data_IF_583922044692
#
_entry.id   IF_583922044692
#
_cell.length_a   1.000
_cell.length_b   1.000
_cell.length_c   1.000
_cell.angle_alpha   90.00
_cell.angle_beta   90.00
_cell.angle_gamma   90.00
#
_symmetry.space_group_name_H-M   'P 1'
#
loop_
_entity.id
_entity.type
_entity.pdbx_description
1 polymer ?
#
# COMPACT_ATOMS: atom_id res chain seq x y z
N UNK A 1 20.09 2.42 -10.72
CA UNK A 1 21.34 1.66 -10.29
C UNK A 1 20.92 -0.34 -10.10
N UNK A 2 19.42 -0.82 -9.51
CA UNK A 2 19.48 -2.04 -9.94
C UNK A 2 19.22 -2.43 -11.12
N UNK A 3 18.34 -1.65 -12.43
CA UNK A 3 18.12 -2.09 -13.53
C UNK A 3 19.79 -2.32 -14.32
N UNK A 4 20.37 -1.36 -14.05
CA UNK A 4 21.64 -1.04 -14.59
C UNK A 4 22.58 -2.52 -14.32
N UNK A 5 22.75 -2.57 -12.99
CA UNK A 5 23.62 -3.70 -12.49
C UNK A 5 23.10 -5.39 -13.13
N UNK A 6 21.57 -5.34 -13.00
CA UNK A 6 20.91 -6.78 -13.35
C UNK A 6 21.18 -6.75 -14.87
N UNK A 7 20.82 -6.05 -15.37
CA UNK A 7 21.21 -6.02 -17.05
C UNK A 7 22.60 -5.99 -17.04
N UNK A 8 23.70 -5.11 -16.68
CA UNK A 8 25.05 -5.54 -16.56
C UNK A 8 26.10 -7.40 -16.35
N UNK A 9 24.80 -7.95 -15.07
CA UNK A 9 25.32 -9.29 -14.54
C UNK A 9 24.61 -10.18 -16.00
N UNK A 10 23.45 -10.48 -16.58
CA UNK A 10 22.76 -10.62 -17.56
C UNK A 10 23.67 -10.88 -18.53
N UNK A 11 24.38 -9.91 -19.53
CA UNK A 11 24.98 -9.46 -20.20
C UNK A 11 26.62 -9.93 -20.35
N UNK A 12 26.88 -10.70 -19.07
CA UNK A 12 28.25 -11.40 -18.98
C UNK A 12 27.73 -12.37 -19.17
N UNK A 13 26.85 -13.43 -18.83
CA UNK A 13 26.15 -14.32 -19.06
C UNK A 13 25.37 -14.84 -20.89
N UNK A 14 26.20 -13.97 -21.59
CA UNK A 14 25.68 -13.96 -22.83
C UNK A 14 24.19 -14.04 -23.21
N UNK A 15 23.51 -13.66 -21.73
CA UNK A 15 21.81 -13.37 -22.32
C UNK A 15 21.01 -13.13 -23.26
N UNK A 16 20.08 -13.53 -24.12
CA UNK A 16 19.48 -13.76 -25.04
C UNK A 16 18.23 -12.50 -24.70
N UNK A 17 18.10 -12.75 -23.67
CA UNK A 17 16.92 -11.62 -22.97
C UNK A 17 17.22 -10.56 -21.78
N UNK A 18 17.67 -9.95 -21.72
CA UNK A 18 18.48 -8.88 -20.63
C UNK A 18 17.18 -8.04 -20.56
N UNK A 19 16.35 -7.92 -20.42
CA UNK A 19 15.20 -6.99 -20.63
C UNK A 19 14.53 -7.68 -19.48
N UNK A 20 14.66 -9.36 -19.41
CA UNK A 20 13.77 -9.65 -17.84
C UNK A 20 14.42 -9.81 -16.45
N UNK A 21 15.76 -9.39 -16.77
CA UNK A 21 16.62 -9.20 -15.50
C UNK A 21 16.09 -7.57 -14.97
N UNK A 22 16.30 -6.33 -16.05
CA UNK A 22 16.02 -5.50 -16.22
C UNK A 22 14.31 -5.25 -15.45
N UNK A 23 12.88 -6.11 -16.14
CA UNK A 23 12.00 -6.01 -15.30
C UNK A 23 12.00 -6.30 -13.90
N UNK A 24 12.68 -7.73 -13.43
CA UNK A 24 12.88 -8.46 -12.71
C UNK A 24 13.18 -7.44 -11.30
N UNK A 25 14.29 -6.70 -11.60
CA UNK A 25 14.92 -5.80 -10.79
C UNK A 25 13.73 -4.41 -10.59
N UNK A 26 13.52 -3.78 -11.14
CA UNK A 26 12.23 -2.84 -11.05
C UNK A 26 11.78 -3.61 -9.96
N UNK A 27 10.94 -4.77 -10.23
CA UNK A 27 10.02 -5.45 -9.81
C UNK A 27 10.23 -6.15 -8.29
N UNK A 28 11.57 -5.78 -8.07
CA UNK A 28 11.85 -5.95 -6.40
C UNK A 28 12.07 -5.05 -5.87
N UNK A 29 12.37 -3.51 -6.46
CA UNK A 29 12.34 -2.45 -5.35
C UNK A 29 10.88 -2.14 -5.02
N UNK A 30 10.57 -2.71 -4.37
CA UNK A 30 9.21 -2.61 -3.08
C UNK A 30 9.35 -1.17 -2.22
N UNK A 31 8.36 -1.03 -1.43
CA UNK A 31 8.32 0.31 -0.35
C UNK A 31 8.34 -0.12 0.59
N UNK A 32 8.84 -1.62 0.93
CA UNK A 32 8.95 -2.21 2.28
C UNK A 32 9.63 -3.41 2.06
N UNK A 33 10.75 -3.71 2.62
CA UNK A 33 11.65 -4.72 2.82
C UNK A 33 10.93 -6.23 2.46
N UNK A 34 9.95 -6.23 3.70
CA UNK A 34 8.87 -7.79 3.13
C UNK A 34 8.43 -7.44 2.56
N UNK A 35 7.84 -7.24 1.70
CA UNK A 35 7.19 -6.76 0.30
C UNK A 35 7.80 -7.08 -0.86
N UNK A 36 9.29 -6.59 -0.98
CA UNK A 36 9.97 -6.96 -1.47
C UNK A 36 10.22 -8.70 -1.52
N UNK A 37 10.89 -9.09 -0.58
CA UNK A 37 10.78 -10.48 -0.40
C UNK A 37 9.34 -10.94 -1.08
N UNK A 38 8.63 -11.04 -0.24
CA UNK A 38 7.16 -12.08 -0.86
C UNK A 38 6.75 -11.51 -2.30
N UNK A 39 6.94 -10.05 -2.78
CA UNK A 39 7.15 -9.94 -4.07
C UNK A 39 7.74 -11.20 -4.57
N UNK A 40 9.34 -10.77 -4.71
CA UNK A 40 10.58 -11.62 -5.09
C UNK A 40 10.39 -13.10 -5.46
N UNK A 41 9.87 -13.72 -4.33
CA UNK A 41 9.58 -15.18 -4.04
C UNK A 41 8.11 -15.74 -4.92
N UNK A 42 7.51 -14.80 -4.70
CA UNK A 42 5.96 -15.27 -5.83
C UNK A 42 6.24 -14.92 -6.95
N UNK A 43 7.09 -13.58 -7.34
CA UNK A 43 7.25 -14.01 -8.74
C UNK A 43 8.64 -14.84 -9.54
N UNK A 44 9.44 -15.41 -8.43
CA UNK A 44 9.91 -16.19 -9.25
C UNK A 44 9.95 -17.59 -8.87
N UNK A 45 8.51 -18.37 -8.37
CA UNK A 45 7.62 -19.57 -8.43
C UNK A 45 7.06 -19.31 -9.94
N UNK A 46 6.48 -17.98 -9.63
CA UNK A 46 5.66 -18.02 -10.57
C UNK A 46 6.06 -18.08 -12.22
N UNK A 47 6.94 -17.27 -12.28
CA UNK A 47 7.72 -17.18 -13.57
C UNK A 47 8.48 -18.90 -13.74
N UNK A 48 9.14 -19.52 -12.94
CA UNK A 48 9.20 -21.39 -13.09
C UNK A 48 7.79 -21.75 -13.35
N UNK A 49 6.34 -21.79 -12.62
CA UNK A 49 5.47 -22.60 -13.26
C UNK A 49 5.01 -22.14 -14.48
N UNK A 50 4.90 -20.42 -15.00
CA UNK A 50 5.09 -20.19 -16.10
C UNK A 50 5.59 -20.94 -17.67
N UNK A 51 6.96 -20.91 -17.41
CA UNK A 51 7.89 -21.67 -17.71
C UNK A 51 7.51 -22.91 -17.74
N UNK A 52 7.21 -23.99 -16.81
CA UNK A 52 7.07 -25.95 -16.95
C UNK A 52 5.81 -25.45 -17.54
N UNK A 53 4.85 -24.80 -17.22
CA UNK A 53 3.84 -25.21 -18.27
C UNK A 53 3.54 -24.51 -19.86
N UNK A 54 4.19 -23.64 -19.97
CA UNK A 54 5.07 -23.00 -21.37
C UNK A 54 5.48 -24.40 -22.06
N UNK A 55 6.59 -24.36 -21.23
CA UNK A 55 7.28 -25.80 -22.45
C UNK A 55 6.37 -27.37 -22.40
N UNK A 56 5.31 -27.44 -21.45
CA UNK A 56 4.67 -28.44 -21.74
C UNK A 56 3.68 -28.67 -23.00
N UNK A 57 2.80 -27.54 -23.04
CA UNK A 57 1.88 -27.10 -23.82
C UNK A 57 3.12 -26.89 -25.37
N UNK A 58 4.07 -26.19 -25.10
CA UNK A 58 4.42 -26.02 -26.42
C UNK A 58 4.68 -27.47 -26.95
N UNK A 59 5.28 -28.55 -26.44
CA UNK A 59 5.81 -29.34 -26.69
C UNK A 59 4.25 -30.71 -27.37
N UNK A 60 3.37 -30.42 -26.41
CA UNK A 60 1.67 -31.47 -26.55
C UNK A 60 0.73 -30.61 -27.62
N UNK A 61 0.82 -28.87 -27.90
CA UNK A 61 -0.27 -28.46 -28.65
C UNK A 61 0.94 -27.07 -29.56
N UNK A 62 1.45 -27.39 -29.60
CA UNK A 62 2.37 -26.09 -30.69
C UNK A 62 1.45 -25.20 -31.69
N UNK A 63 2.11 -23.96 -31.08
CA UNK A 63 1.06 -23.02 -31.22
C UNK A 63 -0.51 -22.72 -31.67
N UNK A 64 -1.07 -23.73 -30.93
CA UNK A 64 -2.91 -23.93 -31.25
C UNK A 64 -3.53 -23.00 -30.57
N UNK A 65 -3.60 -21.77 -30.95
CA UNK A 65 -4.81 -20.78 -29.95
C UNK A 65 -5.51 -21.70 -28.96
N UNK A 66 -6.41 -22.64 -29.21
CA UNK A 66 -7.34 -22.96 -27.71
C UNK A 66 -6.75 -23.58 -26.96
N UNK A 67 -5.57 -24.25 -27.13
CA UNK A 67 -4.65 -24.79 -26.46
C UNK A 67 -3.89 -24.22 -25.24
N UNK A 68 -3.57 -22.45 -26.21
CA UNK A 68 -2.92 -21.73 -25.37
C UNK A 68 -3.74 -21.10 -24.42
N UNK A 69 -4.88 -20.37 -24.85
CA UNK A 69 -6.47 -20.37 -23.60
C UNK A 69 -6.06 -21.29 -22.40
N UNK A 70 -6.29 -22.21 -22.54
CA UNK A 70 -6.59 -23.16 -22.20
C UNK A 70 -4.83 -23.02 -21.05
N UNK A 71 -4.25 -23.26 -21.37
CA UNK A 71 -2.78 -23.30 -20.89
C UNK A 71 -2.79 -21.67 -19.86
N UNK A 72 -2.71 -20.33 -20.35
CA UNK A 72 -3.50 -19.40 -19.46
C UNK A 72 -4.25 -19.87 -18.22
N UNK A 73 -5.59 -20.12 -18.80
CA UNK A 73 -6.16 -20.23 -17.37
C UNK A 73 -5.72 -20.97 -16.23
N UNK A 74 -5.16 -22.17 -16.70
CA UNK A 74 -4.30 -23.45 -15.72
C UNK A 74 -3.17 -22.58 -14.92
N UNK A 75 -2.60 -21.63 -15.62
CA UNK A 75 -0.88 -20.80 -14.71
C UNK A 75 -1.86 -19.99 -14.06
N UNK A 76 -3.15 -19.02 -14.37
CA UNK A 76 -3.55 -18.09 -13.43
C UNK A 76 -4.12 -18.67 -12.35
N UNK A 77 -4.74 -19.97 -12.76
CA UNK A 77 -5.71 -20.78 -11.41
C UNK A 77 -4.71 -21.18 -10.69
N UNK A 78 -3.38 -21.60 -10.81
CA UNK A 78 -2.42 -22.35 -10.16
C UNK A 78 -1.88 -21.26 -9.61
N UNK A 79 -1.35 -20.12 -10.24
CA UNK A 79 -1.04 -18.65 -9.23
C UNK A 79 -2.40 -18.32 -7.99
N UNK A 80 -3.41 -18.55 -8.15
CA UNK A 80 -4.19 -17.83 -7.42
C UNK A 80 -4.68 -19.04 -5.86
N UNK A 81 -4.78 -20.16 -6.81
CA UNK A 81 -4.35 -21.02 -5.44
C UNK A 81 -3.43 -21.16 -4.62
N UNK A 82 -2.34 -21.39 -4.80
CA UNK A 82 -0.96 -20.56 -4.73
C UNK A 82 -0.65 -19.44 -3.49
N UNK A 83 -1.71 -18.35 -4.42
CA UNK A 83 -1.90 -16.90 -3.28
C UNK A 83 -0.68 -16.19 -3.95
N UNK A 84 -0.32 -16.85 -5.17
CA UNK A 84 0.70 -15.54 -5.76
C UNK A 84 -0.04 -14.48 -6.88
N UNK A 85 -0.70 -13.79 -6.34
CA UNK A 85 -1.69 -12.55 -6.50
C UNK A 85 -0.67 -11.82 -7.49
N UNK A 86 0.50 -11.40 -6.79
CA UNK A 86 1.48 -10.09 -7.49
C UNK A 86 2.31 -10.91 -8.58
N UNK A 87 2.47 -12.38 -8.63
CA UNK A 87 2.36 -13.14 -10.08
C UNK A 87 1.93 -13.76 -11.34
N UNK A 88 0.99 -13.28 -11.12
CA UNK A 88 -0.16 -14.24 -11.75
C UNK A 88 0.69 -13.54 -13.18
N UNK A 89 0.45 -12.09 -13.63
CA UNK A 89 0.59 -11.21 -15.06
C UNK A 89 2.20 -11.98 -15.81
N UNK A 90 2.91 -12.00 -14.76
CA UNK A 90 4.58 -12.19 -15.64
C UNK A 90 4.55 -13.55 -15.21
N UNK A 91 3.78 -14.43 -14.65
CA UNK A 91 3.62 -16.41 -15.14
C UNK A 91 3.01 -16.49 -16.40
N UNK A 92 1.69 -15.38 -16.60
CA UNK A 92 1.31 -16.06 -18.11
C UNK A 92 2.16 -15.09 -19.29
N UNK A 93 2.24 -14.03 -18.57
CA UNK A 93 3.60 -13.69 -19.91
C UNK A 93 4.46 -14.30 -20.17
N UNK A 94 5.18 -15.18 -18.98
CA UNK A 94 6.40 -16.13 -19.32
C UNK A 94 5.97 -17.39 -20.24
N UNK A 95 4.89 -18.07 -19.50
CA UNK A 95 4.17 -19.03 -20.14
C UNK A 95 3.55 -18.92 -21.88
N UNK A 96 2.86 -17.43 -22.11
CA UNK A 96 3.11 -17.24 -23.56
C UNK A 96 4.54 -17.09 -24.39
N UNK A 97 5.38 -16.27 -23.85
CA UNK A 97 6.50 -16.05 -24.73
C UNK A 97 6.96 -17.75 -25.09
N UNK A 98 6.73 -18.50 -23.84
CA UNK A 98 7.38 -19.85 -24.11
C UNK A 98 6.39 -21.07 -25.17
N UNK A 99 5.05 -20.71 -25.21
CA UNK A 99 4.04 -21.69 -25.88
C UNK A 99 3.97 -21.35 -27.03
N UNK A 100 4.30 -20.00 -27.37
CA UNK A 100 4.59 -19.02 -28.87
C UNK A 100 5.45 -19.05 -29.43
N UNK A 101 6.65 -19.59 -28.55
CA UNK A 101 7.94 -19.90 -29.14
C UNK A 101 7.97 -20.50 -30.75
N UNK A 102 8.66 -19.84 -32.11
CA UNK A 102 8.35 -20.43 -32.91
C UNK A 102 9.96 -21.17 -33.14
N UNK A 103 10.51 -21.21 -32.53
CA UNK A 103 11.93 -22.53 -32.53
C UNK A 103 11.64 -23.18 -31.61
N UNK A 104 11.31 -24.36 -31.89
CA UNK A 104 11.01 -25.58 -31.35
C UNK A 104 12.47 -26.28 -29.88
N UNK A 105 13.42 -26.21 -31.05
CA UNK A 105 14.81 -26.65 -30.31
C UNK A 105 15.40 -25.64 -28.86
N UNK A 106 15.10 -24.32 -29.57
CA UNK A 106 15.34 -23.02 -28.23
C UNK A 106 13.71 -22.79 -27.50
N UNK A 107 13.26 -23.78 -27.11
CA UNK A 107 12.52 -23.17 -26.30
C UNK A 107 12.60 -23.49 -24.89
N UNK A 108 13.60 -25.00 -24.81
CA UNK A 108 14.08 -25.07 -23.61
C UNK A 108 15.00 -24.25 -23.16
N UNK A 109 15.84 -23.99 -23.79
CA UNK A 109 17.12 -22.68 -23.44
C UNK A 109 16.25 -20.96 -23.32
N UNK A 110 15.50 -21.01 -23.89
CA UNK A 110 14.79 -19.52 -23.62
C UNK A 110 14.12 -20.13 -22.36
N UNK A 111 13.30 -21.07 -22.20
CA UNK A 111 12.72 -21.16 -20.60
C UNK A 111 13.74 -20.69 -19.66
N UNK A 112 15.18 -21.41 -19.52
CA UNK A 112 15.85 -21.27 -18.91
C UNK A 112 16.51 -19.96 -18.88
N UNK A 113 16.58 -19.58 -19.68
CA UNK A 113 16.99 -18.20 -19.74
C UNK A 113 16.26 -16.76 -18.80
N UNK A 114 14.61 -17.30 -19.35
CA UNK A 114 13.26 -16.21 -18.60
C UNK A 114 13.74 -16.80 -17.22
N UNK A 115 13.94 -18.29 -16.73
CA UNK A 115 14.30 -18.25 -15.40
C UNK A 115 15.37 -17.39 -14.50
N UNK A 116 16.75 -17.99 -15.33
CA UNK A 116 17.84 -16.86 -14.63
C UNK A 116 18.12 -15.88 -14.73
N UNK A 117 17.24 -15.18 -15.90
CA UNK A 117 17.51 -13.25 -15.96
C UNK A 117 16.63 -13.03 -15.01
N UNK A 118 15.24 -13.33 -14.83
CA UNK A 118 14.37 -12.75 -14.23
C UNK A 118 15.05 -13.14 -12.58
N UNK A 119 15.44 -14.54 -12.08
CA UNK A 119 15.96 -14.45 -11.01
C UNK A 119 16.80 -13.47 -10.63
N UNK A 120 18.34 -12.97 -11.60
CA UNK A 120 19.58 -12.67 -11.47
C UNK A 120 18.69 -10.94 -11.24
N UNK A 121 17.89 -10.50 -11.93
CA UNK A 121 17.21 -9.40 -11.54
C UNK A 121 16.39 -8.86 -10.59
N UNK A 122 15.75 -9.95 -9.87
CA UNK A 122 15.18 -9.92 -8.56
C UNK A 122 15.86 -9.99 -7.60
N UNK A 123 16.78 -11.17 -7.65
CA UNK A 123 17.97 -10.87 -6.63
C UNK A 123 18.63 -9.75 -6.60
N UNK A 124 19.15 -8.79 -7.60
CA UNK A 124 20.19 -7.68 -7.33
C UNK A 124 18.94 -6.65 -7.43
N UNK A 125 17.65 -6.41 -7.48
CA UNK A 125 16.88 -5.76 -7.03
C UNK A 125 16.32 -5.84 -5.36
N UNK A 126 16.09 -6.48 -5.08
CA UNK A 126 16.35 -6.88 -3.57
C UNK A 126 17.54 -6.57 -2.86
N UNK A 127 18.48 -6.96 -3.29
CA UNK A 127 20.03 -6.91 -2.38
C UNK A 127 19.81 -5.10 -2.63
N UNK A 128 19.58 -4.67 -3.60
CA UNK A 128 19.59 -2.85 -4.22
C UNK A 128 18.46 -2.14 -2.76
N UNK A 129 17.63 -2.82 -2.95
CA UNK A 129 16.62 -2.32 -2.34
C UNK A 129 16.96 -2.28 -0.70
N UNK A 130 17.35 -3.54 -0.22
CA UNK A 130 17.78 -3.16 0.76
C UNK A 130 18.89 -2.84 1.79
N UNK A 131 19.96 -3.11 0.85
CA UNK A 131 21.39 -2.50 1.57
C UNK A 131 21.35 -0.61 0.77
N UNK A 132 21.05 -0.47 -0.19
CA UNK A 132 21.60 0.72 -0.97
C UNK A 132 19.87 2.07 -0.88
N UNK A 133 19.17 1.29 -0.79
CA UNK A 133 17.46 2.08 -1.11
C UNK A 133 16.91 2.09 0.09
N UNK A 134 17.20 1.51 0.72
CA UNK A 134 16.22 0.66 2.19
C UNK A 134 15.31 1.93 2.71
N UNK A 135 13.96 0.96 2.34
CA UNK A 135 12.79 2.11 2.74
C UNK A 135 12.63 2.47 3.76
N UNK A 136 12.62 3.68 4.24
CA UNK A 136 12.36 4.58 5.14
C UNK A 136 10.66 4.17 5.83
N UNK A 137 10.46 3.26 6.41
CA UNK A 137 8.83 3.35 6.44
C UNK A 137 8.67 3.99 7.44
N UNK A 138 8.82 4.27 8.51
CA UNK A 138 8.48 5.47 9.22
C UNK A 138 8.15 6.79 9.05
N UNK A 139 9.13 7.54 8.12
CA UNK A 139 8.80 8.75 7.34
C UNK A 139 7.41 8.55 6.43
N UNK A 140 7.27 7.13 6.19
CA UNK A 140 6.53 6.51 5.11
C UNK A 140 4.64 7.07 6.07
N UNK A 141 4.80 6.27 7.14
CA UNK A 141 3.53 5.95 7.88
C UNK A 141 3.40 7.38 8.50
N UNK A 142 4.42 8.05 9.52
CA UNK A 142 4.17 9.98 9.57
C UNK A 142 3.63 10.48 8.52
N UNK A 143 4.00 10.55 7.40
CA UNK A 143 3.24 11.08 5.72
C UNK A 143 2.03 10.98 6.21
N UNK A 144 1.54 9.64 6.09
CA UNK A 144 0.19 9.21 6.37
C UNK A 144 -0.88 9.57 7.41
N UNK A 145 0.23 9.57 8.04
CA UNK A 145 -0.66 10.22 9.70
C UNK A 145 -0.98 11.64 9.58
N UNK A 146 0.12 12.21 8.89
CA UNK A 146 -0.32 13.79 8.72
C UNK A 146 -0.92 14.13 7.38
N UNK A 147 -0.81 13.39 6.58
CA UNK A 147 -2.17 13.62 5.59
C UNK A 147 -3.67 13.21 6.06
N UNK A 148 -4.10 12.22 6.86
CA UNK A 148 -4.95 11.49 7.68
C UNK A 148 -5.57 13.15 8.53
N UNK A 149 -4.21 13.57 8.98
CA UNK A 149 -4.33 14.27 10.39
C UNK A 149 -4.99 16.04 9.70
N UNK A 150 -4.85 16.12 8.89
CA UNK A 150 -5.33 17.02 7.52
C UNK A 150 -6.40 16.90 6.97
N UNK A 151 -6.79 15.69 6.66
CA UNK A 151 -7.91 15.29 6.06
C UNK A 151 -9.18 15.68 6.97
N UNK A 152 -8.84 14.89 8.44
CA UNK A 152 -10.05 15.34 9.65
C UNK A 152 -10.32 16.97 10.21
N UNK A 153 -8.99 17.56 10.06
CA UNK A 153 -9.21 18.45 9.90
C UNK A 153 -10.18 19.88 9.46
N UNK A 154 -9.89 19.28 7.62
CA UNK A 154 -10.57 20.15 7.16
C UNK A 154 -12.24 19.26 6.74
N UNK A 155 -12.22 18.55 7.52
CA UNK A 155 -13.73 17.42 6.90
C UNK A 155 -14.57 18.50 8.40
N UNK A 156 -13.95 18.52 9.73
CA UNK A 156 -14.53 19.16 10.52
C UNK A 156 -14.71 20.31 10.46
N UNK A 157 -13.84 20.60 9.57
CA UNK A 157 -13.78 22.88 9.30
C UNK A 157 -15.17 22.68 8.34
N UNK A 158 -15.57 22.12 7.55
CA UNK A 158 -16.57 21.95 6.47
C UNK A 158 -17.89 21.51 7.98
N UNK A 159 -18.22 20.55 8.53
CA UNK A 159 -18.86 20.70 8.92
C UNK A 159 -19.25 21.95 10.24
N UNK A 160 -18.16 22.05 10.37
CA UNK A 160 -18.56 23.29 11.81
C UNK A 160 -18.77 24.88 11.00
N UNK A 161 -18.13 24.88 10.10
CA UNK A 161 -18.06 26.00 9.47
C UNK A 161 -18.42 26.59 8.26
N UNK A 162 -18.53 25.50 7.30
CA UNK A 162 -19.10 25.61 5.83
C UNK A 162 -20.47 25.18 5.88
N UNK A 163 -21.26 24.21 6.68
CA UNK A 163 -22.55 23.63 7.01
C UNK A 163 -22.77 22.90 5.59
N UNK A 164 -21.83 21.87 4.86
CA UNK A 164 -21.69 21.61 3.26
C UNK A 164 -21.93 19.99 3.82
N UNK A 165 -22.48 19.32 2.62
CA UNK A 165 -21.97 17.91 2.66
C UNK A 165 -21.05 17.56 2.45
N UNK A 166 -20.69 15.86 3.23
CA UNK A 166 -18.89 15.95 3.89
C UNK A 166 -18.92 14.35 3.13
N UNK A 167 -17.89 14.60 2.07
CA UNK A 167 -17.65 13.03 1.26
C UNK A 167 -16.29 12.71 2.60
N UNK A 168 -16.53 11.57 2.83
CA UNK A 168 -15.43 10.53 3.77
C UNK A 168 -15.05 9.41 3.03
N UNK A 169 -14.58 9.76 1.74
CA UNK A 169 -14.07 8.65 0.55
C UNK A 169 -13.02 9.00 0.43
N UNK A 170 -12.11 10.18 0.74
CA UNK A 170 -10.97 10.74 1.08
C UNK A 170 -10.11 10.22 2.50
N UNK A 171 -10.51 10.48 3.52
CA UNK A 171 -10.77 9.93 4.79
C UNK A 171 -10.33 8.35 4.99
N UNK A 172 -11.36 7.69 4.55
CA UNK A 172 -11.50 6.24 4.36
C UNK A 172 -9.92 5.76 3.23
N UNK A 173 -9.57 6.84 2.49
CA UNK A 173 -8.59 6.07 1.53
C UNK A 173 -7.44 6.20 2.98
N UNK A 174 -7.24 7.56 3.11
CA UNK A 174 -6.37 7.51 4.28
C UNK A 174 -6.22 7.01 5.03
N UNK A 175 -7.09 6.01 5.78
CA UNK A 175 -7.04 5.27 7.03
C UNK A 175 -6.48 3.78 6.12
N UNK A 176 -6.93 3.41 4.86
CA UNK A 176 -6.83 2.54 4.56
C UNK A 176 -5.27 1.84 4.25
N UNK A 177 -4.62 3.23 3.73
CA UNK A 177 -3.45 3.70 3.36
C UNK A 177 -2.49 3.89 4.72
N UNK A 178 -3.13 3.90 5.29
CA UNK A 178 -1.95 3.91 7.17
C UNK A 178 -1.71 2.55 7.47
N UNK A 179 -3.35 2.03 7.36
CA UNK A 179 -3.16 0.28 7.50
C UNK A 179 -2.30 -0.65 6.84
N UNK A 180 -2.36 -0.44 5.83
CA UNK A 180 -1.45 -1.51 4.79
C UNK A 180 0.01 -0.61 4.67
N UNK A 181 0.71 0.30 4.84
CA UNK A 181 1.75 0.82 5.67
C UNK A 181 2.19 0.66 7.15
N UNK A 182 1.36 -0.14 8.11
CA UNK A 182 1.35 -0.03 9.51
C UNK A 182 1.76 -1.77 8.98
N UNK A 183 1.09 -2.21 8.23
CA UNK A 183 1.11 -3.76 8.15
C UNK A 183 2.55 -4.11 7.29
N UNK A 184 2.86 -3.07 6.55
CA UNK A 184 3.78 -3.80 6.22
C UNK A 184 5.30 -2.92 7.01
N UNK A 185 4.83 -2.63 7.75
CA UNK A 185 5.95 -2.36 8.85
C UNK A 185 6.50 -3.37 9.78
N UNK A 186 5.23 -3.48 10.26
CA UNK A 186 4.67 -5.08 11.26
C UNK A 186 5.54 -6.04 10.48
N UNK A 187 5.43 -6.31 9.63
CA UNK A 187 5.96 -7.43 8.76
C UNK A 187 7.47 -7.07 8.87
N UNK A 188 7.87 -5.87 8.28
CA UNK A 188 9.82 -5.39 8.11
C UNK A 188 10.00 -5.95 9.95
N UNK A 189 9.35 -5.57 10.76
CA UNK A 189 9.75 -5.79 12.17
C UNK A 189 10.52 -6.80 12.65
N UNK A 190 8.78 -8.10 12.15
CA UNK A 190 8.82 -9.79 12.31
C UNK A 190 10.32 -10.16 11.81
N UNK A 191 10.68 -9.60 10.67
CA UNK A 191 11.64 -10.36 9.77
C UNK A 191 12.93 -10.34 10.73
N UNK A 192 12.97 -9.03 11.53
CA UNK A 192 14.35 -8.46 12.32
C UNK A 192 14.97 -7.51 11.63
N UNK A 193 14.45 -7.28 10.63
CA UNK A 193 15.12 -6.09 9.77
C UNK A 193 15.52 -4.77 10.27
N UNK A 194 14.33 -4.46 11.16
CA UNK A 194 14.64 -3.79 12.53
C UNK A 194 15.09 -3.53 13.54
N UNK A 195 15.53 -2.83 14.16
CA UNK A 195 15.76 -2.80 15.73
C UNK A 195 14.53 -2.60 16.67
N UNK A 196 14.22 -2.97 17.50
CA UNK A 196 13.28 -1.89 18.03
C UNK A 196 12.81 -0.30 17.93
N UNK A 197 11.25 -1.03 17.22
CA UNK A 197 10.60 0.46 17.12
C UNK A 197 8.97 0.36 17.70
N UNK A 198 8.81 1.46 17.54
CA UNK A 198 7.38 1.44 18.71
C UNK A 198 6.18 0.81 17.81
N UNK A 199 6.26 0.13 17.23
CA UNK A 199 5.15 -0.62 16.30
C UNK A 199 3.54 -0.23 17.07
N UNK A 200 3.52 -0.15 18.49
CA UNK A 200 2.19 0.23 19.57
C UNK A 200 1.75 0.85 19.11
N UNK A 201 2.78 2.45 19.01
CA UNK A 201 2.09 3.70 19.15
C UNK A 201 1.32 4.22 17.64
N UNK A 202 2.07 3.26 16.44
CA UNK A 202 1.12 3.54 15.38
C UNK A 202 0.22 2.51 15.36
N UNK A 203 -0.26 1.24 15.90
CA UNK A 203 -1.78 0.87 16.46
C UNK A 203 -2.63 1.44 16.64
N UNK A 204 -2.38 2.40 17.82
CA UNK A 204 -2.90 3.14 18.56
C UNK A 204 -3.61 4.67 17.84
N UNK A 205 -2.48 5.02 16.63
CA UNK A 205 -3.06 6.01 15.72
C UNK A 205 -4.52 5.68 14.62
N UNK A 206 -4.07 4.32 14.37
CA UNK A 206 -4.63 3.31 13.58
C UNK A 206 -6.42 3.53 13.98
N UNK A 207 -6.36 2.94 15.22
CA UNK A 207 -7.60 3.16 16.04
C UNK A 207 -8.10 4.05 16.09
N UNK A 208 -7.25 5.41 16.54
CA UNK A 208 -7.88 6.44 16.97
C UNK A 208 -8.37 7.27 15.88
N UNK A 209 -7.82 6.57 14.31
CA UNK A 209 -8.68 7.34 13.01
C UNK A 209 -9.56 6.51 12.61
N UNK A 210 -10.03 5.01 12.94
CA UNK A 210 -11.01 4.88 12.95
C UNK A 210 -12.42 5.32 13.65
N UNK A 211 -11.76 5.60 14.87
CA UNK A 211 -12.98 6.27 16.05
C UNK A 211 -12.97 7.68 15.84
N UNK A 212 -12.23 8.66 14.98
CA UNK A 212 -12.70 9.48 14.42
C UNK A 212 -13.57 9.48 13.58
N UNK A 213 -13.47 8.42 12.36
CA UNK A 213 -14.27 8.11 11.07
C UNK A 213 -15.63 7.99 11.50
N UNK A 214 -15.79 7.03 12.59
CA UNK A 214 -17.01 6.93 13.01
C UNK A 214 -17.72 8.09 13.61
N UNK A 215 -17.02 8.98 14.61
CA UNK A 215 -17.61 10.04 14.90
C UNK A 215 -17.88 11.17 14.15
N UNK A 216 -17.11 11.13 12.85
CA UNK A 216 -16.79 12.50 12.61
C UNK A 216 -18.23 11.48 10.57
N UNK A 217 -18.89 10.60 10.39
CA UNK A 217 -19.91 9.59 9.63
C UNK A 217 -21.04 10.10 10.45
N UNK A 218 -20.95 10.12 11.95
CA UNK A 218 -22.30 10.47 12.69
C UNK A 218 -22.89 12.00 12.54
N UNK A 219 -21.57 12.68 12.59
CA UNK A 219 -21.80 14.16 12.77
C UNK A 219 -22.60 14.18 11.78
N UNK A 220 -21.92 13.98 10.37
CA UNK A 220 -22.28 14.13 8.81
C UNK A 220 -23.79 14.13 8.47
N UNK A 221 -24.51 13.13 9.62
CA UNK A 221 -25.57 12.46 8.92
C UNK A 221 -26.83 13.09 9.96
N UNK A 222 -26.64 14.36 11.00
CA UNK A 222 -27.09 15.06 12.23
C UNK A 222 -27.50 16.63 10.95
N UNK A 223 -29.46 16.44 10.42
CA UNK A 223 -29.40 17.72 9.46
C UNK A 223 -29.62 19.10 10.04
N UNK A 224 -29.27 19.20 11.46
CA UNK A 224 -29.56 20.13 12.22
C UNK A 224 -28.03 20.80 12.54
N UNK A 225 -28.35 22.49 12.36
CA UNK A 225 -27.31 23.44 13.24
C UNK A 225 -26.97 23.47 14.64
N UNK A 226 -26.23 22.81 15.05
CA UNK A 226 -26.48 22.37 16.62
C UNK A 226 -25.51 23.59 17.42
N UNK A 227 -26.37 23.56 18.75
CA UNK A 227 -25.74 24.49 19.43
C UNK A 227 -24.16 23.74 19.85
N UNK A 228 -23.16 24.51 20.29
CA UNK A 228 -21.60 23.99 20.15
C UNK A 228 -21.45 24.46 21.49
N UNK A 229 -21.22 23.57 22.70
CA UNK A 229 -20.57 23.95 24.37
C UNK A 229 -19.96 24.38 24.11
N UNK A 230 -19.49 25.06 25.81
CA UNK A 230 -18.13 25.71 25.80
C UNK A 230 -16.70 24.85 25.72
N UNK A 231 -16.83 24.00 26.16
CA UNK A 231 -15.47 22.26 25.96
C UNK A 231 -15.38 22.84 24.71
N UNK A 232 -16.36 22.18 23.78
CA UNK A 232 -15.90 22.04 22.31
C UNK A 232 -15.82 23.64 21.52
N UNK A 233 -16.23 24.66 21.92
CA UNK A 233 -15.50 25.85 21.58
C UNK A 233 -13.79 26.21 21.64
N UNK A 234 -13.61 25.60 23.07
CA UNK A 234 -12.56 25.72 23.64
C UNK A 234 -10.89 24.80 22.64
N UNK A 235 -11.61 23.48 22.23
CA UNK A 235 -10.78 22.71 21.56
C UNK A 235 -10.67 23.23 20.13
N UNK A 236 -11.79 23.64 19.47
CA UNK A 236 -12.06 24.20 18.36
C UNK A 236 -11.14 25.35 17.80
N UNK A 237 -10.62 26.20 18.93
CA UNK A 237 -9.81 27.28 19.12
C UNK A 237 -8.74 27.14 19.26
N UNK A 238 -8.13 26.00 19.75
CA UNK A 238 -6.94 25.50 20.20
C UNK A 238 -6.71 24.68 18.49
N UNK A 239 -7.43 24.36 17.82
CA UNK A 239 -6.69 22.87 16.75
C UNK A 239 -7.00 24.07 15.99
N UNK A 240 -7.68 24.79 15.95
CA UNK A 240 -8.25 25.69 14.24
C UNK A 240 -7.66 27.20 14.23
N UNK A 241 -7.39 27.57 15.24
CA UNK A 241 -7.42 29.01 16.15
C UNK A 241 -8.43 29.75 15.11
N UNK A 242 -9.59 29.43 15.72
CA UNK A 242 -10.82 29.91 15.00
C UNK A 242 -11.84 29.56 16.27
N UNK A 243 -12.47 31.03 16.73
CA UNK A 243 -13.85 30.89 17.17
C UNK A 243 -15.24 30.92 16.69
N UNK A 244 -16.24 30.10 17.35
CA UNK A 244 -17.78 30.57 17.07
C UNK A 244 -18.40 31.98 17.18
N UNK A 245 -19.30 32.68 16.30
CA UNK A 245 -19.69 33.56 16.84
C UNK A 245 -20.97 33.14 17.71
N UNK A 246 -20.75 33.78 18.80
CA UNK A 246 -21.89 33.60 19.87
C UNK A 246 -23.66 33.58 18.65
N UNK A 247 -24.11 32.58 19.22
CA UNK A 247 -25.18 32.36 18.15
C UNK A 247 -26.62 32.76 19.57
N UNK A 248 -26.75 33.79 19.39
CA UNK A 248 -27.78 34.30 20.72
C UNK A 248 -29.36 33.62 20.04
N UNK A 249 -30.48 32.90 20.62
CA UNK A 249 -31.25 32.18 20.64
C UNK A 249 -31.46 31.08 20.13
N UNK A 250 -30.55 30.36 20.24
CA UNK A 250 -30.55 28.53 20.08
C UNK A 250 -31.36 28.26 21.41
N UNK A 251 -32.01 27.34 21.36
CA UNK A 251 -32.48 26.54 22.26
C UNK A 251 -31.98 24.91 22.45
N UNK A 252 -31.44 25.07 23.17
CA UNK A 252 -30.60 23.69 23.63
C UNK A 252 -31.98 22.43 23.31
N UNK A 253 -31.33 21.44 22.52
CA UNK A 253 -32.18 20.24 22.04
C UNK A 253 -31.33 18.80 22.64
N UNK A 254 -32.09 18.00 22.60
CA UNK A 254 -31.73 16.71 23.37
C UNK A 254 -30.30 16.07 22.26
N UNK A 255 -30.63 16.36 20.61
CA UNK A 255 -29.68 16.45 20.18
C UNK A 255 -28.15 16.92 19.78
N UNK A 256 -28.17 17.93 20.48
CA UNK A 256 -27.23 18.35 21.29
C UNK A 256 -26.51 18.00 21.76
N UNK A 257 -26.48 17.34 22.54
CA UNK A 257 -25.88 16.73 23.52
C UNK A 257 -25.15 15.91 23.02
N UNK A 258 -25.84 14.60 21.95
CA UNK A 258 -25.01 13.51 20.82
C UNK A 258 -24.01 14.44 19.93
N UNK A 259 -24.48 15.45 19.52
CA UNK A 259 -23.62 16.43 18.88
C UNK A 259 -22.02 16.68 19.50
N UNK A 260 -22.27 17.41 20.34
CA UNK A 260 -21.40 17.68 21.86
C UNK A 260 -20.40 16.55 21.59
N UNK A 261 -21.02 15.32 22.03
CA UNK A 261 -20.14 14.02 22.84
C UNK A 261 -19.28 13.79 21.43
N UNK A 262 -20.24 13.75 20.06
CA UNK A 262 -19.21 12.90 19.07
C UNK A 262 -18.19 13.55 18.83
N UNK A 263 -18.70 15.24 18.80
CA UNK A 263 -17.29 16.09 18.52
C UNK A 263 -16.08 16.57 19.62
N UNK A 264 -16.67 16.31 20.74
CA UNK A 264 -15.50 16.42 21.78
C UNK A 264 -14.65 15.04 21.65
N UNK A 265 -15.32 13.78 21.48
CA UNK A 265 -14.53 13.02 21.33
C UNK A 265 -13.40 12.88 20.12
N UNK A 266 -13.97 13.13 18.47
CA UNK A 266 -13.22 13.69 17.41
C UNK A 266 -12.57 14.85 17.95
N UNK A 267 -12.46 16.02 18.62
CA UNK A 267 -11.37 16.71 18.54
C UNK A 267 -9.95 16.37 20.05
N UNK A 268 -10.46 15.90 20.60
CA UNK A 268 -9.69 15.34 21.64
C UNK A 268 -8.69 14.32 20.89
N UNK A 269 -9.14 12.97 20.18
CA UNK A 269 -8.50 12.32 19.72
C UNK A 269 -7.73 13.11 18.46
N UNK A 270 -8.23 14.39 18.03
CA UNK A 270 -7.29 14.73 16.48
C UNK A 270 -5.90 15.54 17.40
N UNK A 271 -6.58 15.64 18.68
CA UNK A 271 -5.01 16.51 19.14
C UNK A 271 -4.22 15.15 20.15
N UNK A 272 -5.01 14.37 19.85
CA UNK A 272 -3.39 13.21 20.26
C UNK A 272 -2.93 12.79 18.81
N UNK A 273 -3.51 12.69 18.28
CA UNK A 273 -2.44 12.74 16.89
C UNK A 273 -1.88 13.92 16.49
N UNK A 274 -2.35 15.03 16.88
CA UNK A 274 -1.25 15.96 16.78
C UNK A 274 -0.49 16.37 17.52
N UNK A 275 -0.20 15.95 18.74
CA UNK A 275 0.64 15.15 19.68
C UNK A 275 1.99 14.13 19.38
N UNK A 276 1.24 13.16 19.23
CA UNK A 276 2.22 12.35 17.94
C UNK A 276 3.37 12.44 16.99
N UNK A 277 2.02 13.76 16.39
CA UNK A 277 3.56 14.33 15.40
C UNK A 277 3.94 15.12 15.77
N UNK A 278 3.88 15.91 16.72
CA UNK A 278 4.84 16.99 17.22
C UNK A 278 5.79 15.85 18.21
N UNK A 279 5.90 15.13 18.87
CA UNK A 279 6.56 13.84 19.24
C UNK A 279 7.52 13.15 18.52
N UNK A 280 7.18 12.74 17.09
CA UNK A 280 7.79 12.28 16.64
C UNK A 280 8.01 13.19 15.24
N UNK A 281 8.73 14.70 15.01
CA UNK A 281 9.43 15.59 13.82
C UNK A 281 9.92 14.65 12.98
N UNK A 282 9.55 15.08 11.44
CA UNK A 282 10.22 14.60 10.34
C UNK A 282 11.91 14.87 10.62
N UNK A 283 12.83 14.26 10.59
CA UNK A 283 14.47 14.14 10.31
C UNK A 283 14.46 15.12 8.71
N UNK A 284 14.94 16.22 8.61
CA UNK A 284 15.13 16.75 7.76
C UNK A 284 16.69 16.17 7.10
N UNK A 285 16.62 15.02 6.18
CA UNK A 285 17.50 14.18 5.40
C UNK A 285 16.92 14.34 3.79
#
# INVERSE_FOLDING_TARGET
MAVSISIMICSLFESKSPIFAGIGAIMAMQASVSESFTMGKNRMLGTFVGAIIGLLFSLAFPQNPFFIGIGVIIVIHLCYIMRWNKALQLSAIVFMGIALNPILEARFSYALFRIIDTFIGIIVGMIINYFISAPNMEKRIRGSINTLYNECKKIIYTIIWKQGEVDLRELRSDITLLAENYEALSNDIDLNLFRNKDSNSYNKILSIADSIETNISLLSKMDKIPYIDGKNQKLLKELFDKTLDPKEGLIKEDIDIVYNYHLNQSLNLLLEIKSFLEEHPLENK
#
